data_IF_915850203356
#
_entry.id   IF_915850203356
#
_cell.length_a   1.000
_cell.length_b   1.000
_cell.length_c   1.000
_cell.angle_alpha   90.00
_cell.angle_beta   90.00
_cell.angle_gamma   90.00
#
_symmetry.space_group_name_H-M   'P 1'
#
loop_
_entity.id
_entity.type
_entity.pdbx_description
1 polymer ?
#
# COMPACT_ATOMS: atom_id res chain seq x y z
N UNK A 1 -15.34 -4.78 6.56
CA UNK A 1 -14.44 -4.75 4.84
C UNK A 1 -13.58 -3.36 5.04
N UNK A 2 -12.88 -3.50 5.09
CA UNK A 2 -11.45 -2.08 4.94
C UNK A 2 -11.53 -1.71 3.77
N UNK A 3 -10.37 -0.97 3.51
CA UNK A 3 -10.45 -0.18 2.33
C UNK A 3 -8.83 0.15 2.77
N UNK A 4 -8.22 -0.64 1.70
CA UNK A 4 -5.82 -0.39 2.13
C UNK A 4 -5.50 -0.20 0.78
N UNK A 5 -4.82 1.12 1.02
CA UNK A 5 -4.20 1.71 -0.37
C UNK A 5 -2.88 0.44 -0.40
N UNK A 6 -2.51 -0.04 -2.05
CA UNK A 6 -1.79 -0.85 -2.11
C UNK A 6 -0.44 -0.45 -3.06
N UNK A 7 0.33 -0.18 -2.89
CA UNK A 7 0.91 0.37 -4.04
C UNK A 7 1.99 -0.92 -4.47
N UNK A 8 1.89 -1.44 -5.77
CA UNK A 8 2.81 -2.16 -6.81
C UNK A 8 3.60 -1.19 -7.59
N UNK A 9 4.55 -1.72 -7.33
CA UNK A 9 5.58 -0.63 -7.95
C UNK A 9 5.69 -1.33 -9.72
N UNK A 10 5.95 -0.69 -11.01
CA UNK A 10 6.45 -1.09 -12.27
C UNK A 10 7.22 -2.08 -12.27
N UNK A 11 8.11 -1.71 -11.85
CA UNK A 11 9.22 -3.36 -12.08
C UNK A 11 8.80 -4.38 -11.15
N UNK A 12 8.32 -4.52 -10.53
CA UNK A 12 7.52 -5.62 -9.45
C UNK A 12 6.80 -6.40 -10.32
N UNK A 13 5.60 -5.24 -11.34
CA UNK A 13 4.75 -5.59 -11.90
C UNK A 13 5.26 -6.22 -13.44
N UNK A 14 6.46 -5.53 -14.08
CA UNK A 14 6.79 -5.97 -14.58
C UNK A 14 7.72 -7.44 -14.77
N UNK A 15 8.76 -7.30 -13.83
CA UNK A 15 9.40 -8.50 -13.45
C UNK A 15 8.61 -9.99 -13.03
N UNK A 16 7.85 -10.31 -12.04
CA UNK A 16 7.37 -11.09 -11.51
C UNK A 16 5.47 -11.18 -10.93
N UNK A 17 4.78 -9.56 -11.50
CA UNK A 17 3.98 -9.27 -11.32
C UNK A 17 2.59 -10.05 -12.63
N UNK A 18 1.48 -10.33 -12.46
CA UNK A 18 0.24 -10.68 -13.11
C UNK A 18 -0.69 -9.56 -13.00
N UNK A 19 -1.20 -8.74 -14.33
CA UNK A 19 -2.02 -7.59 -14.59
C UNK A 19 -3.14 -8.33 -14.20
N UNK A 20 -4.03 -7.32 -13.06
CA UNK A 20 -5.50 -7.63 -12.93
C UNK A 20 -6.36 -6.46 -12.82
N UNK A 21 -7.16 -6.40 -12.79
CA UNK A 21 -8.75 -5.73 -13.19
C UNK A 21 -9.09 -5.32 -12.16
N UNK A 22 -10.28 -4.29 -11.66
CA UNK A 22 -11.01 -3.72 -11.14
C UNK A 22 -11.87 -4.80 -10.94
N UNK A 23 -12.41 -5.46 -9.29
CA UNK A 23 -13.23 -6.42 -9.49
C UNK A 23 -12.42 -8.23 -8.70
N UNK A 24 -11.71 -8.23 -9.89
CA UNK A 24 -10.79 -9.34 -9.23
C UNK A 24 -10.44 -9.50 -7.85
N UNK A 25 -10.78 -10.92 -7.82
CA UNK A 25 -9.99 -11.17 -6.22
C UNK A 25 -8.69 -11.57 -6.27
N UNK A 26 -7.53 -11.04 -5.52
CA UNK A 26 -6.03 -11.11 -5.51
C UNK A 26 -5.71 -11.64 -3.90
N UNK A 27 -4.48 -12.77 -3.99
CA UNK A 27 -3.96 -12.60 -2.55
C UNK A 27 -2.41 -11.94 -2.83
N UNK A 28 -1.51 -10.93 -1.91
CA UNK A 28 -0.82 -10.44 -2.00
C UNK A 28 0.13 -10.57 -0.81
N UNK A 29 1.48 -10.95 -0.94
CA UNK A 29 2.25 -10.19 0.22
C UNK A 29 1.94 -8.95 0.61
N UNK A 30 1.95 -8.25 1.53
CA UNK A 30 2.00 -7.04 1.96
C UNK A 30 3.14 -7.01 3.08
N UNK A 31 3.80 -5.89 2.63
CA UNK A 31 5.03 -5.24 3.26
C UNK A 31 4.79 -3.93 3.65
N UNK A 32 5.10 -3.53 5.08
CA UNK A 32 5.12 -1.79 5.10
C UNK A 32 5.85 -1.37 5.32
N UNK A 33 6.56 -0.62 4.08
CA UNK A 33 7.03 0.46 3.83
C UNK A 33 7.23 1.56 4.17
N UNK A 34 8.48 2.66 4.18
CA UNK A 34 8.51 3.75 4.80
C UNK A 34 8.41 4.93 3.34
N UNK A 35 7.49 5.33 3.30
CA UNK A 35 7.17 6.40 2.19
C UNK A 35 8.34 7.02 1.46
N UNK A 36 9.30 7.34 2.47
CA UNK A 36 10.08 8.49 2.21
C UNK A 36 11.03 7.76 1.15
N UNK A 37 11.35 6.30 0.98
CA UNK A 37 12.32 5.62 0.84
C UNK A 37 11.76 5.27 -0.43
N UNK A 38 10.66 4.88 -1.06
CA UNK A 38 9.83 4.61 -1.70
C UNK A 38 9.65 5.31 -3.01
N UNK A 39 9.22 6.26 -2.53
CA UNK A 39 8.74 7.41 -3.82
C UNK A 39 8.70 8.83 -3.23
N UNK A 40 9.64 8.90 -1.87
CA UNK A 40 9.97 10.44 -1.72
C UNK A 40 9.82 11.37 -1.56
N UNK A 41 8.43 10.90 -0.24
CA UNK A 41 8.01 11.72 0.45
C UNK A 41 6.83 12.49 0.01
N UNK A 42 6.16 13.00 1.03
CA UNK A 42 4.90 14.13 0.84
C UNK A 42 3.73 13.04 0.50
N UNK A 43 3.88 11.85 0.62
CA UNK A 43 2.48 10.78 0.32
C UNK A 43 1.51 11.00 1.49
N UNK A 44 0.96 12.39 1.93
CA UNK A 44 -0.23 11.54 3.17
C UNK A 44 -1.38 11.25 3.16
N UNK A 45 -1.61 11.45 1.55
CA UNK A 45 -3.14 10.96 1.66
C UNK A 45 -3.40 9.58 1.07
N UNK A 46 -2.04 8.98 0.69
CA UNK A 46 -1.96 7.40 0.20
C UNK A 46 -1.55 6.76 1.51
N UNK A 47 -1.02 7.10 2.84
CA UNK A 47 -0.58 6.61 3.79
C UNK A 47 -1.04 5.48 4.39
N UNK A 48 -0.89 4.57 4.81
CA UNK A 48 -1.69 3.71 5.70
C UNK A 48 -1.39 3.85 7.32
N UNK A 49 -2.37 4.24 7.97
CA UNK A 49 -1.83 4.35 9.55
C UNK A 49 -2.38 2.48 9.59
N UNK A 50 -1.39 2.02 10.45
CA UNK A 50 -1.58 0.67 11.37
C UNK A 50 -0.76 0.93 12.58
N UNK A 51 -1.76 0.34 13.54
CA UNK A 51 -1.57 0.14 14.95
C UNK A 51 -1.97 -1.31 15.23
N UNK A 52 -1.22 -2.05 16.07
CA UNK A 52 -0.86 -3.33 16.32
C UNK A 52 -0.07 -4.26 17.09
N UNK A 53 0.01 -5.46 17.58
CA UNK A 53 0.75 -6.04 17.87
C UNK A 53 1.82 -6.60 16.78
N UNK A 54 3.32 -6.86 17.46
CA UNK A 54 4.44 -7.17 16.84
C UNK A 54 4.01 -8.88 16.61
N UNK A 55 4.27 -9.73 16.09
CA UNK A 55 4.60 -11.06 16.12
C UNK A 55 5.73 -11.52 15.36
N UNK A 56 6.32 -12.77 15.58
CA UNK A 56 7.06 -13.44 14.94
C UNK A 56 6.20 -14.49 13.99
N UNK A 57 5.31 -14.38 12.45
CA UNK A 57 4.85 -15.59 12.61
C UNK A 57 5.99 -16.57 11.50
N UNK A 58 6.10 -18.16 11.89
CA UNK A 58 6.92 -18.77 11.08
C UNK A 58 6.33 -19.16 9.69
N UNK A 59 7.78 -19.68 9.06
CA UNK A 59 7.22 -19.07 7.46
C UNK A 59 8.17 -20.90 7.17
N UNK A 60 8.15 -21.27 6.02
CA UNK A 60 9.37 -22.00 5.37
C UNK A 60 10.72 -22.22 5.49
N UNK A 61 10.70 -20.40 5.45
CA UNK A 61 12.29 -19.94 5.17
C UNK A 61 12.68 -19.73 6.69
N UNK A 62 11.71 -18.87 7.35
CA UNK A 62 12.56 -18.42 8.81
C UNK A 62 11.30 -18.20 9.46
N UNK A 63 11.30 -17.18 10.11
CA UNK A 63 10.82 -16.38 11.06
C UNK A 63 10.49 -14.99 10.45
N UNK A 64 8.61 -14.10 9.97
CA UNK A 64 9.26 -12.93 9.48
C UNK A 64 8.32 -12.13 10.54
N UNK A 65 8.98 -11.18 10.74
CA UNK A 65 8.27 -10.24 11.50
C UNK A 65 7.25 -9.47 11.16
N UNK A 66 6.00 -9.51 11.72
CA UNK A 66 4.75 -9.09 11.06
C UNK A 66 3.81 -8.29 12.08
N UNK A 67 3.26 -7.27 11.45
CA UNK A 67 2.58 -5.87 12.32
C UNK A 67 0.77 -7.29 12.42
N UNK A 68 0.57 -7.25 12.96
CA UNK A 68 -1.18 -7.56 13.18
C UNK A 68 -2.05 -6.14 13.75
N UNK A 69 -2.23 -5.86 12.82
CA UNK A 69 -3.34 -4.52 12.93
C UNK A 69 -4.52 -4.57 13.80
N UNK A 70 -5.09 -4.30 14.23
CA UNK A 70 -6.11 -3.78 15.30
C UNK A 70 -7.62 -4.76 14.33
N UNK A 71 -8.04 -4.72 13.28
CA UNK A 71 -8.82 -4.59 12.88
C UNK A 71 -8.64 -5.81 11.95
N UNK A 72 -7.19 -6.12 12.08
CA UNK A 72 -7.14 -7.81 11.75
C UNK A 72 -5.88 -7.85 10.38
N UNK A 73 -5.25 -6.87 9.78
CA UNK A 73 -4.58 -6.80 8.75
C UNK A 73 -3.34 -7.40 9.19
N UNK A 74 -2.88 -8.24 8.27
CA UNK A 74 -1.22 -8.95 8.79
C UNK A 74 -0.20 -8.34 7.69
N UNK A 75 0.93 -7.58 7.98
CA UNK A 75 1.68 -6.91 7.24
C UNK A 75 2.71 -7.72 7.66
N UNK A 76 3.77 -7.40 6.77
CA UNK A 76 5.09 -7.89 7.01
C UNK A 76 6.10 -6.44 7.59
N UNK A 77 6.57 -6.12 8.35
CA UNK A 77 7.74 -5.60 8.50
C UNK A 77 9.37 -5.33 7.60
N UNK A 78 9.49 -6.61 7.60
CA UNK A 78 10.83 -6.96 6.47
C UNK A 78 10.11 -7.79 5.05
N UNK A 79 11.06 -8.01 4.53
CA UNK A 79 10.99 -8.85 3.64
C UNK A 79 11.51 -10.01 3.50
N UNK A 80 12.88 -10.10 4.49
CA UNK A 80 13.92 -11.59 4.66
C UNK A 80 13.12 -11.71 6.33
N UNK A 81 13.54 -13.18 6.69
CA UNK A 81 13.23 -13.74 7.56
C UNK A 81 13.72 -13.27 8.76
N UNK A 82 13.74 -13.11 10.00
CA UNK A 82 14.40 -12.21 10.91
C UNK A 82 16.10 -12.78 11.83
N UNK A 83 16.35 -13.78 11.02
CA UNK A 83 17.74 -14.49 11.51
C UNK A 83 18.37 -14.18 10.11
N UNK A 84 17.74 -13.88 9.25
CA UNK A 84 18.94 -13.09 7.64
C UNK A 84 18.88 -11.52 7.83
N UNK A 85 17.47 -10.77 8.44
CA UNK A 85 17.99 -9.07 8.30
C UNK A 85 18.75 -9.28 9.55
N UNK A 86 19.97 -8.40 9.31
CA UNK A 86 20.62 -7.26 9.89
C UNK A 86 20.67 -6.67 11.63
N UNK A 87 20.75 -6.70 12.58
CA UNK A 87 20.02 -6.19 13.69
C UNK A 87 19.97 -4.75 13.51
N UNK A 88 20.87 -4.08 13.30
CA UNK A 88 20.93 -2.71 12.60
C UNK A 88 19.10 -2.05 11.59
N UNK A 89 19.05 -3.48 11.00
CA UNK A 89 17.66 -3.16 10.17
C UNK A 89 16.70 -3.96 10.96
N UNK A 90 16.19 -4.46 11.70
CA UNK A 90 16.12 -5.33 12.25
C UNK A 90 15.04 -4.45 13.23
N UNK A 91 15.76 -3.46 13.55
CA UNK A 91 15.51 -2.04 14.99
C UNK A 91 15.75 -2.34 16.17
N UNK A 92 14.84 -1.77 16.95
CA UNK A 92 14.49 -1.85 18.17
C UNK A 92 13.10 -3.06 18.63
N UNK A 93 12.27 -2.87 17.47
CA UNK A 93 10.89 -3.55 17.94
C UNK A 93 11.31 -4.88 17.71
N UNK A 94 9.91 -5.46 18.94
CA UNK A 94 10.69 -6.62 19.49
C UNK A 94 8.77 -7.80 19.35
N UNK A 95 8.32 -9.17 19.12
CA UNK A 95 7.79 -9.48 19.07
C UNK A 95 6.96 -9.54 21.03
N UNK A 96 5.81 -9.35 20.66
CA UNK A 96 4.95 -8.45 21.75
C UNK A 96 4.51 -7.01 22.04
N UNK A 97 5.50 -6.60 21.58
CA UNK A 97 5.77 -4.66 21.24
C UNK A 97 4.68 -4.81 20.55
N UNK A 98 3.60 -3.33 20.66
CA UNK A 98 2.58 -2.59 20.16
C UNK A 98 3.33 -1.28 19.46
N UNK A 99 3.20 -1.48 18.35
CA UNK A 99 3.65 -0.69 16.88
C UNK A 99 2.75 0.03 16.35
N UNK A 100 2.80 1.17 16.66
CA UNK A 100 1.98 2.38 15.89
C UNK A 100 2.58 2.86 14.55
N UNK A 101 2.35 2.85 13.15
CA UNK A 101 3.52 3.24 12.36
C UNK A 101 2.42 4.23 11.04
N UNK A 102 2.92 4.64 10.52
CA UNK A 102 2.58 5.55 8.99
C UNK A 102 3.15 5.14 8.14
N UNK A 103 2.65 4.30 6.98
CA UNK A 103 3.82 4.13 5.86
C UNK A 103 2.88 3.82 4.60
N UNK A 104 4.09 3.19 3.84
CA UNK A 104 2.87 2.78 2.80
C UNK A 104 3.18 1.41 2.30
N UNK A 105 2.23 0.91 2.29
CA UNK A 105 1.46 -0.56 2.08
C UNK A 105 2.45 -0.97 0.56
N UNK A 106 3.23 -1.93 0.70
CA UNK A 106 3.62 -2.38 -0.69
C UNK A 106 3.36 -4.27 -0.85
N UNK A 107 3.00 -4.44 -2.42
CA UNK A 107 2.77 -5.28 -2.55
C UNK A 107 4.58 -6.25 -3.36
N UNK A 108 4.52 -7.47 -2.23
CA UNK A 108 6.44 -7.96 -2.53
C UNK A 108 6.29 -8.94 -2.96
N UNK A 109 6.59 -9.08 -4.49
CA UNK A 109 6.52 -10.31 -5.03
C UNK A 109 8.13 -10.99 -5.58
N UNK A 110 9.31 -9.78 -5.53
CA UNK A 110 10.37 -10.52 -5.61
C UNK A 110 11.21 -11.26 -4.83
N UNK A 111 12.35 -11.99 -5.06
CA UNK A 111 12.82 -12.89 -4.26
C UNK A 111 11.84 -14.26 -3.87
N UNK A 112 10.50 -14.68 -4.50
CA UNK A 112 9.78 -15.54 -4.05
C UNK A 112 9.96 -15.52 -2.43
N UNK A 113 8.91 -14.08 -1.82
CA UNK A 113 9.40 -13.80 -0.29
C UNK A 113 8.04 -14.97 0.28
N UNK A 114 8.53 -15.19 1.60
CA UNK A 114 7.65 -16.04 2.27
C UNK A 114 6.86 -15.47 3.42
N UNK A 115 6.25 -14.27 2.99
CA UNK A 115 5.80 -13.24 3.89
C UNK A 115 3.71 -13.70 3.45
N UNK A 116 3.16 -13.44 4.62
CA UNK A 116 1.75 -13.16 4.71
C UNK A 116 0.94 -13.20 3.75
N UNK A 117 0.59 -13.70 2.83
CA UNK A 117 -0.60 -13.08 2.12
C UNK A 117 -2.00 -12.28 2.51
N UNK A 118 -1.96 -11.06 1.91
CA UNK A 118 -3.21 -10.83 2.29
C UNK A 118 -4.36 -11.02 1.01
N UNK A 119 -5.92 -11.60 1.14
CA UNK A 119 -6.54 -11.89 -0.18
C UNK A 119 -7.38 -10.34 0.15
N UNK A 120 -7.81 -9.57 -0.78
CA UNK A 120 -9.26 -8.87 -0.79
C UNK A 120 -9.25 -8.66 -2.45
N UNK A 121 -10.34 -7.93 -2.69
CA UNK A 121 -10.75 -7.86 -4.22
C UNK A 121 -10.73 -6.16 -4.36
N UNK A 122 -10.33 -6.12 -5.77
CA UNK A 122 -9.53 -4.62 -6.15
C UNK A 122 -11.05 -3.88 -6.44
N UNK A 123 -10.76 -2.80 -5.50
CA UNK A 123 -12.34 -1.71 -5.87
C UNK A 123 -11.46 -1.10 -6.81
N UNK A 124 -10.05 -0.28 -6.90
CA UNK A 124 -9.95 0.60 -7.42
C UNK A 124 -8.55 0.49 -8.10
N UNK A 125 -7.72 1.29 -9.38
CA UNK A 125 -6.87 1.05 -9.75
C UNK A 125 -6.39 2.31 -10.11
N UNK A 126 -5.20 3.22 -10.15
CA UNK A 126 -4.88 4.25 -10.14
C UNK A 126 -2.92 4.09 -10.58
N UNK A 127 -2.94 4.27 -12.10
CA UNK A 127 -1.91 4.79 -12.40
C UNK A 127 -0.96 5.56 -11.56
N UNK A 128 -0.02 5.53 -11.03
CA UNK A 128 0.80 6.33 -10.52
C UNK A 128 2.02 7.05 -11.03
N UNK A 129 2.05 8.17 -11.96
CA UNK A 129 3.11 9.18 -12.24
C UNK A 129 3.78 10.13 -11.24
N UNK A 130 5.30 9.76 -11.28
CA UNK A 130 6.13 10.36 -10.58
C UNK A 130 6.82 11.06 -11.29
N UNK A 131 7.64 12.74 -10.92
CA UNK A 131 8.26 13.37 -11.39
C UNK A 131 9.53 13.17 -10.99
N UNK A 132 10.77 13.04 -11.47
CA UNK A 132 12.69 12.93 -11.15
C UNK A 132 13.31 14.13 -11.34
N UNK A 133 13.46 14.27 -10.76
CA UNK A 133 14.81 15.25 -10.80
C UNK A 133 16.56 14.21 -10.87
N UNK A 134 17.09 15.07 -11.68
CA UNK A 134 18.70 14.90 -11.42
C UNK A 134 19.35 15.05 -10.10
N UNK A 135 20.01 14.14 -9.43
CA UNK A 135 20.50 14.99 -8.16
C UNK A 135 22.04 15.60 -7.63
N UNK A 136 22.35 16.03 -9.46
CA UNK A 136 23.36 17.25 -9.54
C UNK A 136 23.02 16.90 -11.41
N UNK A 137 23.39 17.96 -11.88
CA UNK A 137 23.67 18.38 -13.29
C UNK A 137 24.28 17.39 -14.22
N UNK A 138 24.20 16.82 -14.72
CA UNK A 138 24.29 15.74 -15.87
C UNK A 138 24.54 14.49 -15.54
N UNK A 139 23.75 14.53 -13.92
CA UNK A 139 23.99 12.88 -13.28
C UNK A 139 23.19 11.51 -13.83
N UNK A 140 23.17 10.83 -13.84
CA UNK A 140 22.49 9.90 -14.14
C UNK A 140 21.57 9.21 -13.08
N UNK A 141 22.04 9.66 -11.97
CA UNK A 141 21.35 9.18 -10.53
C UNK A 141 19.78 10.17 -10.44
N UNK A 142 18.84 9.90 -10.25
CA UNK A 142 17.28 10.72 -10.00
C UNK A 142 16.89 10.41 -8.77
N UNK A 143 16.32 11.69 -8.74
CA UNK A 143 15.40 11.66 -7.51
C UNK A 143 13.72 12.06 -7.31
N UNK A 144 13.21 11.30 -6.55
CA UNK A 144 11.46 11.75 -6.90
C UNK A 144 11.76 13.32 -6.70
N UNK A 145 10.50 14.29 -7.83
CA UNK A 145 10.16 15.71 -7.10
C UNK A 145 9.23 15.23 -6.50
N UNK A 146 9.40 15.80 -4.78
CA UNK A 146 8.32 15.78 -3.93
C UNK A 146 7.24 16.94 -4.68
N UNK A 147 5.64 16.13 -4.70
CA UNK A 147 4.29 16.95 -4.85
C UNK A 147 4.61 16.65 -6.63
N UNK A 148 5.31 16.18 -7.64
CA UNK A 148 5.36 16.17 -8.59
C UNK A 148 5.09 14.93 -9.20
N UNK A 149 3.45 15.06 -8.98
CA UNK A 149 2.66 13.51 -9.07
C UNK A 149 1.33 13.52 -9.40
N UNK A 150 0.79 12.66 -10.32
CA UNK A 150 -0.64 12.22 -10.80
C UNK A 150 -0.88 11.26 -10.38
N UNK A 151 -2.32 10.48 -10.03
CA UNK A 151 -2.71 9.59 -9.87
C UNK A 151 -3.84 9.73 -11.16
N UNK A 152 -3.76 8.45 -12.08
CA UNK A 152 -4.47 8.35 -13.25
C UNK A 152 -5.61 6.85 -13.16
N UNK A 153 -7.01 6.80 -12.73
CA UNK A 153 -7.87 5.87 -12.87
C UNK A 153 -7.75 4.75 -14.22
N UNK A 154 -7.68 3.83 -13.80
CA UNK A 154 -7.83 2.63 -15.02
C UNK A 154 -8.38 1.87 -14.38
N UNK A 155 -8.89 0.73 -15.41
CA UNK A 155 -10.05 -0.42 -15.31
C UNK A 155 -8.88 -1.29 -15.18
N UNK A 156 -8.19 -1.40 -15.67
CA UNK A 156 -6.72 -2.97 -15.93
C UNK A 156 -5.28 -2.62 -15.64
N UNK A 157 -4.46 -3.18 -14.60
CA UNK A 157 -3.81 -2.59 -14.30
C UNK A 157 -2.66 -2.81 -15.72
N UNK A 158 -1.87 -1.97 -16.22
CA UNK A 158 -0.80 -2.21 -17.34
C UNK A 158 0.31 -3.60 -17.14
N UNK A 159 0.79 -4.39 -17.38
CA UNK A 159 2.12 -5.13 -17.06
C UNK A 159 3.29 -4.14 -17.15
N UNK A 160 3.01 -3.11 -18.44
CA UNK A 160 4.44 -2.69 -18.75
C UNK A 160 3.77 -1.08 -18.58
N UNK A 161 4.81 -0.25 -18.12
CA UNK A 161 4.43 1.36 -17.68
C UNK A 161 5.30 2.01 -18.81
N UNK A 162 4.57 3.25 -18.45
CA UNK A 162 5.43 4.16 -19.28
C UNK A 162 6.83 5.21 -18.19
N UNK A 163 7.91 5.48 -18.86
CA UNK A 163 8.83 5.49 -18.21
C UNK A 163 8.68 6.67 -17.29
N UNK A 164 7.47 7.05 -17.10
CA UNK A 164 7.67 8.17 -15.88
C UNK A 164 6.36 7.63 -15.05
N UNK A 165 5.52 6.72 -15.41
CA UNK A 165 5.01 6.02 -14.34
C UNK A 165 5.81 5.04 -13.68
N UNK A 166 5.57 5.10 -11.93
CA UNK A 166 6.59 4.51 -10.70
C UNK A 166 5.25 3.21 -10.08
N UNK A 167 4.41 3.20 -10.93
CA UNK A 167 3.44 1.70 -10.55
C UNK A 167 1.77 1.70 -10.56
N UNK A 168 1.64 1.19 -9.47
CA UNK A 168 0.08 1.98 -9.26
C UNK A 168 -0.49 1.92 -7.50
N UNK A 169 -1.07 2.87 -7.34
CA UNK A 169 -1.98 2.61 -6.35
C UNK A 169 -3.22 1.87 -6.57
N UNK A 170 -3.46 0.92 -5.82
CA UNK A 170 -4.41 -0.10 -5.66
C UNK A 170 -5.64 -0.04 -4.24
N UNK A 171 -7.02 0.28 -4.33
CA UNK A 171 -7.52 0.58 -3.40
C UNK A 171 -8.40 -1.05 -3.48
N UNK A 172 -7.78 -1.87 -2.14
CA UNK A 172 -7.87 -3.30 -2.25
C UNK A 172 -8.69 -3.34 -0.50
N UNK A 173 -9.82 -4.08 -1.09
CA UNK A 173 -11.09 -4.26 -0.08
C UNK A 173 -10.92 -5.72 0.49
N UNK A 174 -10.34 -5.37 1.51
CA UNK A 174 -10.23 -6.43 2.72
C UNK A 174 -11.02 -7.43 3.52
N UNK A 175 -11.22 -8.54 3.49
CA UNK A 175 -12.72 -9.43 4.57
C UNK A 175 -12.03 -8.68 6.15
N UNK A 176 -13.08 -8.81 7.01
CA UNK A 176 -12.73 -8.87 8.32
C UNK A 176 -12.38 -7.62 8.75
N UNK A 177 -11.24 -6.83 7.77
CA UNK A 177 -10.55 -5.55 8.65
C UNK A 177 -11.62 -4.26 8.67
N UNK A 178 -11.13 -2.95 8.91
CA UNK A 178 -11.36 -1.93 8.75
C UNK A 178 -10.23 -1.13 8.73
N UNK A 179 -10.65 0.26 8.12
CA UNK A 179 -9.43 0.90 8.13
C UNK A 179 -9.93 2.59 8.09
N UNK A 180 -8.21 3.60 8.49
CA UNK A 180 -8.23 4.97 7.90
C UNK A 180 -9.22 5.10 6.93
N UNK A 181 -8.83 4.55 5.69
CA UNK A 181 -9.18 4.79 4.53
C UNK A 181 -11.21 4.73 3.99
N UNK A 182 -11.52 3.45 4.50
CA UNK A 182 -13.07 3.07 4.92
C UNK A 182 -13.62 4.49 5.77
N UNK A 183 -12.68 4.73 6.71
CA UNK A 183 -13.81 5.98 7.69
C UNK A 183 -13.70 7.15 6.69
N UNK A 184 -12.58 7.73 6.16
CA UNK A 184 -13.02 8.46 5.02
C UNK A 184 -14.05 8.43 4.47
N UNK A 185 -14.15 7.60 3.20
CA UNK A 185 -14.93 6.49 2.26
C UNK A 185 -16.22 7.54 3.19
N UNK A 186 -16.58 6.32 4.39
CA UNK A 186 -17.87 6.21 4.99
C UNK A 186 -18.33 7.73 5.43
N UNK A 187 -17.44 8.74 5.77
CA UNK A 187 -17.74 10.66 6.69
C UNK A 187 -18.20 11.14 4.97
N UNK A 188 -17.37 11.07 3.92
CA UNK A 188 -17.81 11.66 2.75
C UNK A 188 -18.53 10.96 2.44
N UNK A 189 -19.34 9.74 2.10
CA UNK A 189 -20.70 9.37 2.08
C UNK A 189 -21.86 9.68 2.91
N UNK A 190 -21.33 10.28 4.04
CA UNK A 190 -22.68 10.18 4.96
C UNK A 190 -23.39 9.21 5.67
N UNK A 191 -22.08 7.72 5.99
CA UNK A 191 -22.22 6.43 6.23
C UNK A 191 -21.86 6.40 7.49
N UNK A 192 -22.71 5.99 8.81
CA UNK A 192 -23.21 5.55 9.91
C UNK A 192 -21.43 4.67 9.98
N UNK A 193 -20.60 5.50 10.89
CA UNK A 193 -19.41 4.69 11.68
C UNK A 193 -19.30 2.92 11.97
N UNK A 194 -20.63 2.80 12.33
CA UNK A 194 -21.71 1.80 13.08
C UNK A 194 -21.17 0.18 12.14
N UNK A 195 -21.27 0.53 11.04
CA UNK A 195 -21.40 -0.83 9.66
C UNK A 195 -20.07 -1.19 8.84
N UNK A 196 -19.38 -1.50 9.38
CA UNK A 196 -18.05 -1.99 8.57
C UNK A 196 -18.71 -3.13 7.18
N UNK A 197 -17.73 -2.78 6.13
CA UNK A 197 -18.20 -3.24 4.71
C UNK A 197 -19.11 -3.08 3.43
N UNK A 198 -19.77 -1.73 4.42
CA UNK A 198 -20.38 -0.69 3.60
C UNK A 198 -20.31 -0.07 2.88
N UNK A 199 -19.12 0.50 3.00
CA UNK A 199 -18.52 1.83 2.61
C UNK A 199 -18.15 1.81 1.14
N UNK A 200 -18.34 0.70 0.82
CA UNK A 200 -18.48 0.82 -0.92
C UNK A 200 -19.33 -0.41 -1.73
N UNK A 201 -20.31 -0.04 -1.33
CA UNK A 201 -21.94 -1.16 -1.26
C UNK A 201 -22.44 -0.11 -1.79
N UNK A 202 -22.94 -0.29 -2.94
CA UNK A 202 -23.45 0.09 -4.39
C UNK A 202 -22.99 1.50 -4.70
N UNK A 203 -21.58 2.01 -4.58
CA UNK A 203 -20.66 1.96 -5.29
C UNK A 203 -20.38 1.97 -6.83
N UNK A 204 -20.49 2.76 -7.48
CA UNK A 204 -19.74 2.10 -8.83
C UNK A 204 -18.35 2.21 -8.94
N UNK A 205 -17.09 1.68 -9.72
CA UNK A 205 -15.79 2.00 -9.41
C UNK A 205 -15.17 3.28 -9.84
N UNK A 206 -16.02 3.98 -10.75
CA UNK A 206 -15.72 4.96 -11.13
C UNK A 206 -16.32 6.31 -10.20
N UNK A 207 -16.70 6.10 -9.72
CA UNK A 207 -17.53 7.16 -8.48
C UNK A 207 -16.78 6.82 -7.25
N UNK A 208 -16.28 5.67 -7.24
CA UNK A 208 -15.42 5.51 -5.59
C UNK A 208 -13.77 6.17 -6.30
N UNK A 209 -13.66 5.50 -7.81
CA UNK A 209 -11.51 6.64 -8.11
C UNK A 209 -12.05 8.04 -7.93
N UNK A 210 -12.97 8.46 -8.54
CA UNK A 210 -13.54 10.10 -8.30
C UNK A 210 -13.42 10.68 -6.87
N UNK A 211 -14.39 9.76 -5.99
CA UNK A 211 -14.13 9.92 -4.41
C UNK A 211 -12.54 9.99 -4.11
N UNK A 212 -11.43 8.92 -3.93
CA UNK A 212 -10.82 8.69 -3.72
C UNK A 212 -9.61 9.64 -4.17
N UNK A 213 -10.41 10.36 -5.66
CA UNK A 213 -9.01 10.99 -6.09
C UNK A 213 -9.67 12.42 -5.32
N UNK A 214 -10.70 12.83 -5.10
CA UNK A 214 -11.08 14.22 -3.92
C UNK A 214 -10.17 14.31 -3.05
N UNK A 215 -10.27 12.74 -2.04
CA UNK A 215 -9.66 12.47 -0.77
C UNK A 215 -8.07 12.61 -0.54
N UNK A 216 -7.10 12.58 -2.27
CA UNK A 216 -5.99 12.46 -2.10
C UNK A 216 -5.60 13.89 -2.33
N UNK A 217 -6.53 15.30 -2.96
CA UNK A 217 -6.18 16.14 -3.32
C UNK A 217 -6.56 17.25 -2.03
N UNK A 218 -7.06 16.98 -0.90
CA UNK A 218 -7.19 17.74 0.61
C UNK A 218 -5.45 18.11 1.01
N UNK A 219 -5.01 19.07 0.69
CA UNK A 219 -3.96 19.43 1.58
C UNK A 219 -4.22 19.68 2.92
N UNK A 220 -3.90 18.90 3.73
CA UNK A 220 -3.61 19.31 5.38
C UNK A 220 -3.54 20.85 5.35
N UNK A 221 -4.11 20.96 6.53
CA UNK A 221 -3.70 22.54 7.07
C UNK A 221 -2.68 23.12 7.38
N UNK A 222 -2.24 24.15 7.00
CA UNK A 222 -1.29 24.37 7.46
C UNK A 222 -1.08 24.90 9.03
#
# INVERSE_FOLDING_TARGET
MGLWHVFYADWQMGCCGTPFKVGDEVSWPLLLSDADGELGGGWHDQLTRIAGAVEDLPGDEGAVRVLREESGLVVALHEDPVDVVAEEELGEVRPGDRLRHVGLLTAEFHGDPDLPETRGRVRAIQVLRQGWAETAPGSHTREPVAGDRSLRSVWECPKWFADADAGVIVTLEVPGTDSWLSHAVREARGIPHTTPGRDVTGLPPAALAELLETLSTVREPD
#
